data_IF_261539651454
#
_entry.id   IF_261539651454
#
_cell.length_a   1.000
_cell.length_b   1.000
_cell.length_c   1.000
_cell.angle_alpha   90.00
_cell.angle_beta   90.00
_cell.angle_gamma   90.00
#
_symmetry.space_group_name_H-M   'P 1'
#
loop_
_entity.id
_entity.type
_entity.pdbx_description
1 polymer ?
#
# COMPACT_ATOMS: atom_id res chain seq x y z
N UNK A 1 -6.50 4.61 8.11
CA UNK A 1 -4.95 3.90 7.82
C UNK A 1 -4.19 4.33 8.80
N UNK A 2 -4.02 5.89 8.66
CA UNK A 2 -2.80 6.96 9.79
C UNK A 2 -2.97 6.32 11.00
N UNK A 3 -4.24 6.59 11.73
CA UNK A 3 -4.76 6.39 12.89
C UNK A 3 -4.19 4.96 13.21
N UNK A 4 -4.32 3.49 12.38
CA UNK A 4 -3.91 2.17 12.93
C UNK A 4 -2.25 2.24 13.15
N UNK A 5 -1.65 3.20 12.04
CA UNK A 5 -0.06 3.43 11.98
C UNK A 5 -0.08 4.21 13.46
N UNK A 6 -0.62 4.83 13.52
CA UNK A 6 -0.06 6.13 14.73
C UNK A 6 -0.21 5.29 15.89
N UNK A 7 -1.91 4.50 16.06
CA UNK A 7 -1.31 3.40 17.35
C UNK A 7 -0.20 2.18 17.45
N UNK A 8 0.24 1.37 16.28
CA UNK A 8 1.58 1.23 16.13
C UNK A 8 2.45 1.69 16.66
N UNK A 9 2.79 2.71 16.72
CA UNK A 9 3.77 3.87 16.67
C UNK A 9 4.56 3.73 15.88
N UNK A 10 4.24 3.86 14.25
CA UNK A 10 4.74 4.18 13.02
C UNK A 10 4.92 5.60 12.62
N UNK A 11 3.60 6.04 13.43
CA UNK A 11 3.18 7.70 13.32
C UNK A 11 3.25 8.33 14.66
N UNK A 12 3.44 9.71 14.18
CA UNK A 12 3.57 10.73 15.07
C UNK A 12 1.98 10.33 15.96
N UNK A 13 1.85 10.69 17.87
CA UNK A 13 0.69 10.46 18.19
C UNK A 13 0.04 11.22 18.20
N UNK A 14 -0.30 12.17 17.83
CA UNK A 14 -0.82 13.85 16.97
C UNK A 14 -1.98 12.88 16.37
N UNK A 15 -1.58 11.49 15.47
CA UNK A 15 -2.29 11.02 14.28
C UNK A 15 -3.05 10.26 14.92
N UNK A 16 -3.21 9.73 16.17
CA UNK A 16 -3.72 8.74 17.01
C UNK A 16 -4.70 9.25 17.50
N UNK A 17 -4.64 10.52 17.92
CA UNK A 17 -6.00 11.20 18.62
C UNK A 17 -7.27 11.18 17.83
N UNK A 18 -8.17 10.60 18.91
CA UNK A 18 -9.88 10.85 18.12
C UNK A 18 -10.77 11.67 18.56
N UNK A 19 -11.75 12.16 17.88
CA UNK A 19 -12.49 13.44 18.66
C UNK A 19 -13.35 12.79 19.17
N UNK A 20 -14.29 13.54 20.24
CA UNK A 20 -15.12 12.83 21.12
C UNK A 20 -16.66 12.01 20.41
N UNK A 21 -16.43 12.16 18.92
CA UNK A 21 -17.41 10.67 17.95
C UNK A 21 -16.71 10.21 17.49
N UNK A 22 -15.35 10.03 18.02
CA UNK A 22 -14.82 8.90 17.77
C UNK A 22 -14.05 8.76 16.24
N UNK A 23 -13.92 9.56 15.76
CA UNK A 23 -13.63 10.17 14.31
C UNK A 23 -11.95 10.90 14.62
N UNK A 24 -11.01 10.32 13.93
CA UNK A 24 -9.59 10.32 13.58
C UNK A 24 -9.05 11.69 13.28
N UNK A 25 -9.86 12.83 13.88
CA UNK A 25 -9.74 14.06 12.95
C UNK A 25 -8.03 14.42 12.11
N UNK A 26 -7.11 14.47 12.62
CA UNK A 26 -6.32 14.96 12.37
C UNK A 26 -5.96 13.61 10.91
N UNK A 27 -5.72 12.59 10.74
CA UNK A 27 -6.05 11.51 9.46
C UNK A 27 -6.71 12.59 9.01
N UNK A 28 -8.01 12.89 8.71
CA UNK A 28 -9.06 13.09 8.04
C UNK A 28 -8.73 14.58 7.14
N UNK A 29 -8.05 15.55 8.01
CA UNK A 29 -7.67 16.73 7.98
C UNK A 29 -6.43 16.69 6.79
N UNK A 30 -5.55 15.60 7.12
CA UNK A 30 -4.41 15.62 6.12
C UNK A 30 -4.54 14.89 5.33
N UNK A 31 -5.81 13.72 5.22
CA UNK A 31 -6.26 13.68 3.91
C UNK A 31 -6.93 14.60 2.91
N UNK A 32 -7.62 15.52 3.24
CA UNK A 32 -8.35 16.69 2.47
C UNK A 32 -7.06 17.66 2.25
N UNK A 33 -6.70 17.77 3.27
CA UNK A 33 -5.25 19.09 3.02
C UNK A 33 -4.73 18.14 1.15
N UNK A 34 -4.40 16.84 1.22
CA UNK A 34 -3.50 16.36 -0.10
C UNK A 34 -4.28 16.25 -0.90
N UNK A 35 -6.03 16.32 -0.81
CA UNK A 35 -6.65 16.24 -2.01
C UNK A 35 -6.73 17.66 -2.51
N UNK A 36 -6.73 18.53 -1.63
CA UNK A 36 -7.33 20.06 -2.03
C UNK A 36 -6.13 20.58 -2.47
N UNK A 37 -4.28 20.20 -2.27
CA UNK A 37 -3.01 20.35 -2.97
C UNK A 37 -3.24 19.49 -4.27
N UNK A 38 -3.79 18.29 -4.60
CA UNK A 38 -3.92 17.66 -5.84
C UNK A 38 -5.13 18.31 -7.24
N UNK A 39 -5.70 18.77 -6.17
CA UNK A 39 -6.86 19.33 -7.01
C UNK A 39 -6.44 21.04 -7.20
N UNK A 40 -5.70 21.80 -6.57
CA UNK A 40 -5.07 23.20 -7.34
C UNK A 40 -3.79 22.87 -7.78
N UNK A 41 -3.47 21.53 -8.02
CA UNK A 41 -2.15 21.48 -8.84
C UNK A 41 -2.79 21.56 -10.40
N UNK A 42 -4.16 20.85 -10.65
CA UNK A 42 -5.01 20.96 -11.89
C UNK A 42 -5.19 22.34 -12.35
N UNK A 43 -5.52 23.01 -11.57
CA UNK A 43 -5.53 24.58 -12.13
C UNK A 43 -3.73 25.19 -12.48
N UNK A 44 -3.23 25.18 -11.44
CA UNK A 44 -1.68 25.80 -11.99
C UNK A 44 -1.34 25.37 -13.40
N UNK A 45 -0.98 24.24 -13.42
CA UNK A 45 -0.63 23.20 -15.12
C UNK A 45 -1.35 23.62 -15.94
N UNK A 46 -0.86 23.99 -17.14
CA UNK A 46 -1.42 24.74 -18.51
C UNK A 46 -1.90 23.42 -19.30
N UNK A 47 -1.44 21.65 -18.51
CA UNK A 47 -1.99 21.01 -19.09
C UNK A 47 -3.16 19.95 -18.19
N UNK A 48 -3.90 20.06 -17.81
CA UNK A 48 -4.29 19.48 -16.84
C UNK A 48 -4.71 17.59 -16.86
N UNK A 49 -4.66 17.28 -18.47
CA UNK A 49 -4.62 15.99 -18.62
C UNK A 49 -3.60 15.37 -18.68
N UNK A 50 -2.31 15.95 -18.42
CA UNK A 50 -1.14 15.91 -18.41
C UNK A 50 -0.89 15.28 -16.64
N UNK A 51 -1.48 16.32 -16.03
CA UNK A 51 -1.36 16.00 -14.25
C UNK A 51 -1.73 14.84 -14.10
N UNK A 52 -3.34 14.48 -14.53
CA UNK A 52 -3.52 13.33 -14.22
C UNK A 52 -3.54 12.35 -14.94
N UNK A 53 -2.65 12.32 -15.87
CA UNK A 53 -1.89 11.15 -16.21
C UNK A 53 -0.96 11.10 -15.25
N UNK A 54 0.04 11.37 -15.27
CA UNK A 54 1.33 11.28 -13.92
C UNK A 54 1.08 10.69 -12.57
N UNK A 55 -0.18 11.54 -11.88
CA UNK A 55 -0.54 10.89 -10.39
C UNK A 55 -1.51 9.64 -11.19
N UNK A 56 -1.87 9.59 -11.56
CA UNK A 56 -2.56 8.15 -12.47
C UNK A 56 -1.76 7.02 -11.68
N UNK A 57 -0.65 7.54 -13.38
CA UNK A 57 0.67 6.48 -13.27
C UNK A 57 1.26 6.30 -11.92
N UNK A 58 1.45 7.16 -11.26
CA UNK A 58 2.52 6.98 -10.10
C UNK A 58 1.60 5.96 -9.19
N UNK A 59 0.59 6.00 -8.58
CA UNK A 59 -0.57 5.78 -7.97
C UNK A 59 -0.73 3.82 -8.12
N UNK A 60 -0.39 3.41 -10.06
CA UNK A 60 -0.66 2.19 -10.61
C UNK A 60 0.62 0.90 -9.38
N UNK A 61 1.43 1.07 -9.38
CA UNK A 61 2.21 0.04 -9.33
C UNK A 61 2.42 0.43 -7.62
N UNK A 62 2.66 1.72 -6.73
CA UNK A 62 2.44 0.82 -5.46
C UNK A 62 0.79 0.81 -4.18
N UNK A 63 0.06 0.94 -5.96
CA UNK A 63 -1.55 0.14 -5.75
C UNK A 63 -1.13 -1.55 -5.75
N UNK A 64 -0.29 -2.20 -6.65
CA UNK A 64 0.37 -3.60 -7.11
C UNK A 64 0.39 -4.13 -6.09
N UNK A 65 1.45 -3.21 -4.95
CA UNK A 65 2.49 -3.82 -3.98
C UNK A 65 1.68 -4.74 -2.85
N UNK A 66 0.81 -4.02 -2.29
CA UNK A 66 -0.35 -4.70 -1.15
C UNK A 66 -0.88 -6.33 -1.95
N UNK A 67 -1.26 -6.58 -3.27
CA UNK A 67 -2.04 -7.97 -3.55
C UNK A 67 -0.74 -8.91 -3.63
N UNK A 68 0.85 -8.11 -3.74
CA UNK A 68 1.60 -9.32 -3.86
C UNK A 68 2.39 -9.34 -1.98
N UNK A 69 2.07 -8.50 -1.77
CA UNK A 69 2.30 -8.54 0.32
C UNK A 69 1.13 -9.67 0.67
N UNK A 70 -0.38 -9.31 0.10
CA UNK A 70 -1.30 -10.17 0.98
C UNK A 70 -1.02 -11.91 0.27
N UNK A 71 -0.65 -11.86 -1.22
CA UNK A 71 -0.39 -12.73 -1.41
C UNK A 71 0.61 -14.08 -0.61
N UNK A 72 1.94 -12.78 -0.17
CA UNK A 72 2.79 -14.12 0.08
C UNK A 72 2.54 -14.07 1.56
N UNK A 73 1.94 -13.21 2.34
CA UNK A 73 1.04 -13.22 4.19
C UNK A 73 0.25 -14.23 4.12
N UNK A 74 -0.73 -14.56 2.99
CA UNK A 74 -1.14 -15.66 3.22
C UNK A 74 -0.38 -17.21 3.23
N UNK A 75 0.50 -16.89 2.15
CA UNK A 75 1.31 -18.18 2.44
C UNK A 75 2.36 -18.69 3.44
N UNK A 76 2.73 -17.38 3.48
CA UNK A 76 3.77 -18.10 5.02
C UNK A 76 2.86 -17.98 6.37
N UNK A 77 1.61 -17.12 6.34
CA UNK A 77 0.83 -17.79 7.66
C UNK A 77 0.34 -19.13 7.56
N UNK A 78 -0.29 -19.27 6.68
CA UNK A 78 -0.55 -20.97 6.42
C UNK A 78 0.78 -21.78 6.69
N UNK A 79 1.85 -21.65 6.16
CA UNK A 79 3.64 -22.17 6.40
C UNK A 79 3.35 -22.47 8.32
N UNK A 80 3.33 -20.96 8.76
CA UNK A 80 3.79 -21.07 10.19
C UNK A 80 2.85 -21.65 10.97
N UNK A 81 1.47 -21.56 10.64
CA UNK A 81 0.20 -21.54 11.74
C UNK A 81 -0.89 -22.91 11.18
N UNK A 82 0.23 -24.19 10.86
CA UNK A 82 -0.21 -25.22 10.31
C UNK A 82 -1.06 -26.16 11.08
N UNK A 83 -0.65 -26.01 12.07
CA UNK A 83 -1.33 -26.81 13.32
C UNK A 83 -2.61 -26.12 13.47
N UNK A 84 -2.74 -25.15 14.04
CA UNK A 84 -3.81 -24.18 14.40
C UNK A 84 -4.90 -23.97 13.17
N UNK A 85 -4.38 -24.17 11.70
CA UNK A 85 -5.39 -24.11 11.06
C UNK A 85 -5.71 -25.66 10.32
N UNK A 86 -5.23 -26.37 10.81
CA UNK A 86 -5.84 -27.63 10.68
C UNK A 86 -7.34 -28.01 11.10
N UNK A 87 -7.77 -26.95 12.25
CA UNK A 87 -9.31 -27.45 12.89
C UNK A 87 -10.37 -26.54 12.59
N UNK A 88 -9.26 -25.36 11.48
CA UNK A 88 -10.16 -23.48 11.36
C UNK A 88 -11.19 -24.35 9.79
N UNK A 89 -12.62 -23.74 10.36
CA UNK A 89 -13.39 -24.00 9.66
C UNK A 89 -13.20 -23.06 7.77
N UNK A 90 -12.36 -22.17 7.84
CA UNK A 90 -12.50 -21.40 6.82
C UNK A 90 -11.20 -22.25 5.97
N UNK A 91 -11.57 -23.22 5.21
CA UNK A 91 -10.94 -23.46 3.86
C UNK A 91 -10.89 -22.71 2.40
N UNK A 92 -9.74 -22.05 2.42
CA UNK A 92 -9.61 -21.48 0.78
C UNK A 92 -9.37 -22.27 -0.33
N UNK A 93 -10.67 -22.53 -1.00
CA UNK A 93 -10.84 -23.19 -2.17
C UNK A 93 -9.83 -23.01 -2.70
N UNK A 94 -9.08 -23.83 -3.91
CA UNK A 94 -7.55 -23.87 -4.82
C UNK A 94 -6.48 -23.48 -3.97
N UNK A 95 -6.73 -23.62 -2.51
CA UNK A 95 -4.97 -23.27 -2.26
C UNK A 95 -4.12 -24.84 -2.33
N UNK A 96 -2.40 -24.11 -2.57
CA UNK A 96 -1.99 -23.09 -2.67
C UNK A 96 -2.21 -22.44 -4.22
N UNK A 97 -2.50 -23.11 -4.90
CA UNK A 97 -2.71 -22.82 -6.81
C UNK A 97 -3.57 -21.58 -6.91
N UNK A 98 -4.25 -21.23 -6.24
CA UNK A 98 -5.27 -19.76 -6.49
C UNK A 98 -3.71 -18.77 -6.62
N UNK A 99 -3.15 -18.71 -4.84
CA UNK A 99 -2.14 -17.80 -4.83
C UNK A 99 -1.09 -17.63 -6.13
N UNK A 100 -0.85 -18.97 -6.34
CA UNK A 100 0.38 -18.79 -7.20
C UNK A 100 -0.13 -18.55 -8.77
N UNK A 101 -1.38 -18.42 -8.70
CA UNK A 101 -2.11 -17.92 -10.55
C UNK A 101 -2.14 -17.15 -10.30
N UNK A 102 -2.50 -16.40 -8.94
CA UNK A 102 -3.35 -14.60 -8.73
C UNK A 102 -1.66 -14.17 -9.15
N UNK A 103 -0.62 -14.30 -8.56
CA UNK A 103 0.61 -13.96 -8.71
C UNK A 103 1.59 -13.71 -9.64
N UNK A 104 1.13 -15.29 -10.60
CA UNK A 104 1.84 -15.04 -12.03
C UNK A 104 1.00 -13.70 -13.21
N UNK A 105 -0.49 -13.70 -12.98
CA UNK A 105 -1.30 -13.49 -13.25
C UNK A 105 -0.70 -11.73 -13.42
N UNK A 106 -0.50 -11.52 -12.32
CA UNK A 106 -0.38 -9.80 -11.37
C UNK A 106 1.29 -9.68 -12.18
N UNK A 107 2.23 -10.64 -12.31
CA UNK A 107 4.03 -10.23 -13.19
C UNK A 107 3.01 -10.49 -15.02
N UNK A 108 2.39 -11.06 -15.40
CA UNK A 108 2.06 -11.13 -16.45
C UNK A 108 1.39 -9.67 -16.73
N UNK A 109 0.67 -9.27 -16.21
CA UNK A 109 -0.18 -7.68 -16.47
C UNK A 109 0.92 -6.51 -16.14
N UNK A 110 2.06 -6.57 -15.13
CA UNK A 110 3.24 -6.04 -14.93
C UNK A 110 4.09 -5.89 -16.29
N UNK A 111 4.37 -7.14 -16.94
CA UNK A 111 4.72 -7.36 -18.42
C UNK A 111 4.10 -6.85 -19.63
N UNK A 112 2.70 -6.99 -19.08
CA UNK A 112 2.10 -6.31 -20.29
C UNK A 112 2.05 -4.46 -20.28
N UNK A 113 2.50 -4.16 -18.99
CA UNK A 113 2.41 -2.66 -18.97
C UNK A 113 3.72 -2.35 -19.19
N UNK A 114 4.56 -3.07 -19.46
CA UNK A 114 6.17 -3.08 -19.72
C UNK A 114 6.29 -2.39 -21.12
N UNK A 115 5.38 -3.41 -22.27
CA UNK A 115 5.22 -3.22 -23.78
C UNK A 115 4.48 -2.21 -24.07
N UNK A 116 3.63 -1.72 -23.46
CA UNK A 116 2.17 -0.88 -23.81
C UNK A 116 3.12 0.46 -23.94
N UNK A 117 2.97 1.56 -24.54
CA UNK A 117 4.03 2.56 -24.44
C UNK A 117 3.28 3.60 -23.27
N UNK A 118 1.95 3.51 -23.41
CA UNK A 118 1.10 4.86 -22.37
C UNK A 118 1.38 4.08 -21.22
N UNK A 119 1.34 2.87 -20.61
CA UNK A 119 1.04 2.35 -19.31
C UNK A 119 3.31 2.32 -18.79
N UNK A 120 3.90 2.08 -20.19
CA UNK A 120 5.07 2.07 -19.50
C UNK A 120 5.97 3.03 -18.71
N UNK A 121 4.90 4.17 -18.83
CA UNK A 121 5.52 5.43 -18.52
C UNK A 121 4.82 5.53 -17.17
N UNK A 122 3.84 5.02 -16.60
CA UNK A 122 3.47 4.46 -15.33
C UNK A 122 4.47 3.46 -14.68
N UNK A 123 4.75 2.90 -15.37
CA UNK A 123 5.90 1.96 -14.27
C UNK A 123 7.17 2.52 -14.09
N UNK A 124 7.86 3.79 -14.93
CA UNK A 124 8.70 3.97 -14.36
C UNK A 124 8.58 5.26 -13.23
N UNK A 125 7.54 6.14 -13.55
CA UNK A 125 6.96 6.97 -12.20
C UNK A 125 6.56 6.17 -10.92
N UNK A 126 5.89 5.56 -11.04
CA UNK A 126 5.79 4.45 -9.91
C UNK A 126 6.90 3.41 -9.66
N UNK A 127 7.73 2.88 -9.86
CA UNK A 127 9.22 3.01 -9.49
C UNK A 127 9.60 3.98 -8.61
N UNK A 128 10.19 5.74 -9.18
CA UNK A 128 10.63 6.61 -8.41
C UNK A 128 10.01 6.63 -7.46
N UNK A 129 8.22 6.74 -7.38
CA UNK A 129 7.98 6.99 -6.33
C UNK A 129 8.22 6.15 -5.16
N UNK A 130 8.31 4.59 -5.62
CA UNK A 130 8.53 4.03 -4.17
C UNK A 130 9.77 4.35 -3.83
N UNK A 131 10.60 4.15 -4.73
CA UNK A 131 11.97 4.22 -4.35
C UNK A 131 11.74 5.95 -3.38
N UNK A 132 11.23 6.57 -3.71
CA UNK A 132 11.49 7.94 -3.02
C UNK A 132 10.78 7.66 -1.74
N UNK A 133 9.91 7.21 -1.46
CA UNK A 133 8.39 6.64 -0.13
C UNK A 133 9.79 5.81 0.84
N UNK A 134 10.05 4.54 0.18
CA UNK A 134 11.40 3.71 0.58
C UNK A 134 12.73 4.73 1.42
N UNK A 135 12.99 5.91 0.65
CA UNK A 135 13.74 6.64 1.03
C UNK A 135 13.87 7.56 1.87
N UNK A 136 12.52 7.92 1.65
CA UNK A 136 11.64 8.82 3.07
C UNK A 136 11.55 7.70 4.14
N UNK A 137 11.05 6.94 4.57
CA UNK A 137 10.82 5.99 5.19
C UNK A 137 12.09 5.24 5.98
N UNK A 138 13.32 5.25 4.99
CA UNK A 138 14.40 5.03 6.04
C UNK A 138 14.93 6.22 6.45
N UNK A 139 14.89 7.24 5.33
CA UNK A 139 15.84 8.54 6.76
C UNK A 139 15.03 9.17 7.80
N UNK A 140 13.65 9.26 7.88
CA UNK A 140 12.92 9.84 8.90
C UNK A 140 13.03 9.09 10.05
N UNK A 141 13.69 7.89 10.02
CA UNK A 141 14.19 6.61 10.42
C UNK A 141 12.40 5.75 11.42
N UNK A 142 11.25 5.65 10.62
CA UNK A 142 10.33 4.98 10.99
C UNK A 142 10.34 3.89 10.99
N UNK A 143 11.32 3.14 10.34
CA UNK A 143 11.81 1.98 10.54
C UNK A 143 12.50 1.43 12.25
N UNK A 144 12.57 1.69 12.60
CA UNK A 144 13.13 1.75 13.63
C UNK A 144 12.51 1.62 15.01
N UNK A 145 10.94 1.40 14.86
CA UNK A 145 10.04 1.24 15.50
C UNK A 145 8.74 -0.14 15.19
N UNK A 146 9.41 -0.99 13.67
CA UNK A 146 8.96 -2.19 13.87
C UNK A 146 9.76 -3.18 14.71
N UNK A 147 9.57 -3.75 15.23
CA UNK A 147 9.40 -4.66 16.57
C UNK A 147 7.63 -5.01 16.44
N UNK A 148 8.23 -6.05 15.48
CA UNK A 148 7.26 -7.21 15.18
C UNK A 148 6.90 -7.73 16.82
N UNK A 149 5.51 -7.42 16.75
CA UNK A 149 4.82 -8.25 18.12
C UNK A 149 5.25 -10.02 18.04
N UNK A 150 6.16 -10.11 18.43
CA UNK A 150 6.24 -11.56 18.70
C UNK A 150 4.88 -12.00 19.43
N UNK A 151 4.05 -12.81 18.59
CA UNK A 151 3.00 -13.77 18.99
C UNK A 151 3.66 -14.53 20.04
N UNK A 152 3.65 -13.80 21.18
CA UNK A 152 4.19 -15.41 22.09
C UNK A 152 2.24 -15.74 22.45
N UNK A 153 2.00 -16.62 22.46
CA UNK A 153 1.43 -17.78 23.26
C UNK A 153 0.92 -19.09 21.95
#
# INVERSE_FOLDING_TARGET
>A
MLYALAKNRQLPTAMAKVSRHGVPVAGVAVSIAILLIGSCLNYIIPNPQRVFVYVYSASVLPGMVPWFVILISQLRFRRAHKAAIASHPFRSILFPWANYVTMAFLICVLIGMYFNEDTRMSLFVGIIFMLAVTAIYKIFGLNRHGKAHKLEE
#
